data_IF_896221220176
#
_entry.id   IF_896221220176
#
_cell.length_a   1.000
_cell.length_b   1.000
_cell.length_c   1.000
_cell.angle_alpha   90.00
_cell.angle_beta   90.00
_cell.angle_gamma   90.00
#
_symmetry.space_group_name_H-M   'P 1'
#
loop_
_entity.id
_entity.type
_entity.pdbx_description
1 polymer ?
#
# COMPACT_ATOMS: atom_id res chain seq x y z
N UNK A 1 -17.50 -13.39 6.21
CA UNK A 1 -16.30 -14.04 6.57
C UNK A 1 -17.12 -15.39 5.93
N UNK A 2 -17.38 -16.32 5.02
CA UNK A 2 -17.54 -17.44 4.26
C UNK A 2 -17.11 -17.90 3.18
N UNK A 3 -16.20 -17.03 2.50
CA UNK A 3 -15.58 -16.85 1.34
C UNK A 3 -14.23 -17.59 1.33
N UNK A 4 -13.27 -18.85 0.92
CA UNK A 4 -12.40 -19.08 0.46
C UNK A 4 -11.43 -18.64 -0.27
N UNK A 5 -11.59 -16.86 -0.72
CA UNK A 5 -10.70 -16.30 -0.69
C UNK A 5 -9.25 -16.06 0.01
N UNK A 6 -7.96 -16.66 -0.82
CA UNK A 6 -6.80 -16.69 -0.34
C UNK A 6 -6.16 -15.39 -1.09
N UNK A 7 -5.27 -14.89 0.28
CA UNK A 7 -4.73 -13.67 -0.89
C UNK A 7 -3.18 -13.79 -0.30
N UNK A 8 -2.42 -13.31 -0.85
CA UNK A 8 -0.84 -13.33 -0.92
C UNK A 8 -0.44 -11.87 -1.02
N UNK A 9 0.35 -11.30 0.41
CA UNK A 9 0.83 -10.23 0.52
C UNK A 9 2.25 -10.46 0.34
N UNK A 10 2.72 -9.32 -0.37
CA UNK A 10 4.03 -9.06 -0.93
C UNK A 10 4.85 -7.11 -0.54
N UNK A 11 5.82 -7.31 -0.06
CA UNK A 11 6.55 -6.12 -0.17
C UNK A 11 7.27 -5.14 -0.95
N UNK A 12 6.91 -4.26 -1.64
CA UNK A 12 7.98 -3.78 -2.82
C UNK A 12 8.39 -2.78 -2.73
N UNK A 13 9.49 -2.31 -2.83
CA UNK A 13 10.23 -0.87 -2.53
C UNK A 13 11.04 -0.30 -3.42
N UNK A 14 10.65 0.87 -3.28
CA UNK A 14 11.13 1.64 -4.92
C UNK A 14 11.58 3.02 -4.30
N UNK A 15 12.93 3.49 -4.47
CA UNK A 15 13.27 5.12 -4.51
C UNK A 15 12.29 5.72 -5.85
N UNK A 16 11.84 6.81 -5.24
CA UNK A 16 10.89 7.17 -6.12
C UNK A 16 11.04 9.00 -5.70
N UNK A 17 11.10 10.10 -6.62
CA UNK A 17 11.10 11.19 -6.70
C UNK A 17 9.71 11.98 -6.15
N UNK A 18 10.56 12.99 -5.08
CA UNK A 18 9.34 13.65 -4.73
C UNK A 18 8.55 14.12 -5.76
N UNK A 19 8.57 14.54 -6.85
CA UNK A 19 7.91 15.32 -8.04
C UNK A 19 6.96 14.36 -8.65
N UNK A 20 7.47 13.13 -8.93
CA UNK A 20 6.67 11.62 -8.94
C UNK A 20 5.14 11.88 -8.27
N UNK A 21 5.66 11.07 -6.71
CA UNK A 21 4.57 11.01 -5.11
C UNK A 21 3.67 12.43 -5.34
N UNK A 22 4.24 14.07 -5.95
CA UNK A 22 3.49 14.95 -5.85
C UNK A 22 1.74 14.60 -7.31
N UNK A 23 2.88 13.87 -8.12
CA UNK A 23 1.82 13.93 -9.56
C UNK A 23 1.08 12.13 -9.34
N UNK A 24 0.76 11.57 -8.43
CA UNK A 24 0.35 10.71 -8.39
C UNK A 24 -1.12 10.84 -7.51
N UNK A 25 -1.03 12.11 -6.48
CA UNK A 25 -2.15 12.11 -5.52
C UNK A 25 -3.44 12.60 -6.35
N UNK A 26 -4.17 11.98 -6.44
CA UNK A 26 -5.45 12.43 -7.07
C UNK A 26 -5.49 11.68 -8.38
N UNK A 27 -4.64 10.73 -8.98
CA UNK A 27 -4.51 10.12 -10.09
C UNK A 27 -5.10 9.66 -10.35
N UNK A 28 -5.79 9.39 -11.58
CA UNK A 28 -7.35 8.60 -11.81
C UNK A 28 -6.92 7.64 -12.82
N UNK A 29 -6.71 6.21 -12.34
CA UNK A 29 -6.36 4.53 -12.76
C UNK A 29 -6.88 3.28 -13.09
N UNK A 30 -8.39 3.64 -13.44
CA UNK A 30 -9.25 2.98 -13.87
C UNK A 30 -9.64 2.78 -15.17
N UNK A 31 -10.43 1.44 -15.35
CA UNK A 31 -10.59 1.63 -16.94
C UNK A 31 -12.05 2.45 -16.76
N UNK A 32 -12.51 3.54 -17.14
CA UNK A 32 -13.43 4.07 -16.62
C UNK A 32 -14.70 3.72 -17.57
N UNK A 33 -14.43 3.80 -18.62
CA UNK A 33 -15.11 3.04 -19.68
C UNK A 33 -15.66 1.69 -19.46
N UNK A 34 -14.93 0.89 -18.97
CA UNK A 34 -15.55 -0.19 -18.12
C UNK A 34 -16.15 -0.67 -16.56
N UNK A 35 -16.67 0.99 -16.07
CA UNK A 35 -17.06 1.49 -14.69
C UNK A 35 -16.19 1.27 -13.58
N UNK A 36 -14.67 1.22 -14.03
CA UNK A 36 -13.60 1.20 -12.65
C UNK A 36 -13.64 3.07 -12.09
N UNK A 37 -13.81 3.55 -10.76
CA UNK A 37 -13.83 4.32 -10.60
C UNK A 37 -12.24 4.42 -9.11
N UNK A 38 -11.34 4.00 -9.88
CA UNK A 38 -9.71 4.09 -9.15
C UNK A 38 -9.12 5.35 -9.30
N UNK A 39 -9.15 6.07 -7.67
CA UNK A 39 -8.13 6.96 -7.89
C UNK A 39 -7.63 7.09 -6.53
N UNK A 40 -5.83 7.51 -7.09
CA UNK A 40 -5.07 7.04 -6.45
C UNK A 40 -5.24 8.51 -4.90
N UNK A 41 -4.55 7.74 -3.71
CA UNK A 41 -4.62 8.94 -2.77
C UNK A 41 -3.30 7.87 -1.73
N UNK A 42 -2.04 9.42 -1.90
CA UNK A 42 -0.66 9.45 -1.71
C UNK A 42 -1.22 9.70 0.35
N UNK A 43 -0.70 9.06 1.22
CA UNK A 43 -0.69 9.56 2.69
C UNK A 43 0.22 9.16 2.90
N UNK A 44 0.92 9.91 4.22
CA UNK A 44 2.22 9.84 5.21
C UNK A 44 1.86 8.37 5.77
N UNK A 45 3.17 7.26 5.66
CA UNK A 45 3.28 5.96 5.71
C UNK A 45 2.18 5.83 7.29
N UNK A 46 2.57 7.02 8.31
CA UNK A 46 2.40 6.53 9.53
C UNK A 46 0.80 6.94 10.24
N UNK A 47 0.37 7.62 8.85
CA UNK A 47 -1.50 7.57 8.85
C UNK A 47 -1.89 6.57 8.48
N UNK A 48 -1.09 5.79 7.24
CA UNK A 48 -1.87 4.75 6.39
C UNK A 48 -3.53 3.96 7.23
N UNK A 49 -2.50 3.08 8.08
CA UNK A 49 -3.75 2.76 8.87
C UNK A 49 -4.71 3.01 9.61
N UNK A 50 -4.65 4.85 9.74
CA UNK A 50 -6.06 5.54 10.00
C UNK A 50 -6.72 5.64 8.63
N UNK A 51 -6.41 5.77 7.77
CA UNK A 51 -6.55 6.34 6.29
C UNK A 51 -7.74 5.54 5.66
N UNK A 52 -7.96 4.12 6.01
CA UNK A 52 -8.22 3.26 5.15
C UNK A 52 -9.13 2.09 6.08
N UNK A 53 -9.82 1.23 5.62
CA UNK A 53 -10.52 0.12 6.90
C UNK A 53 -10.29 -0.84 6.23
N UNK A 54 -9.91 -0.95 4.92
CA UNK A 54 -9.05 -2.28 4.11
C UNK A 54 -8.72 -3.00 4.75
N UNK A 55 -8.90 -4.11 4.48
CA UNK A 55 -8.37 -5.64 5.52
C UNK A 55 -7.53 -5.62 4.81
N UNK A 56 -6.67 -5.99 3.75
CA UNK A 56 -5.48 -6.09 2.57
C UNK A 56 -4.07 -4.96 3.28
N UNK A 57 -4.79 -3.84 3.72
CA UNK A 57 -3.84 -2.47 3.36
C UNK A 57 -3.38 -2.89 5.20
N UNK A 58 -4.49 -3.23 5.76
CA UNK A 58 -3.91 -3.42 7.30
C UNK A 58 -3.21 -4.47 7.66
N UNK A 59 -3.67 -5.75 6.88
CA UNK A 59 -2.81 -6.53 7.08
C UNK A 59 -1.25 -6.87 6.52
N UNK A 60 -0.92 -5.63 5.49
CA UNK A 60 -0.22 -5.40 4.73
C UNK A 60 0.76 -4.77 6.16
N UNK A 61 0.48 -3.31 6.82
CA UNK A 61 1.04 -2.61 7.90
C UNK A 61 1.39 -3.78 9.05
N UNK A 62 0.53 -4.36 9.20
CA UNK A 62 0.49 -5.12 10.69
C UNK A 62 1.93 -6.07 10.27
N UNK A 63 2.04 -6.75 9.25
CA UNK A 63 2.91 -7.99 8.64
C UNK A 63 4.31 -6.91 8.93
N UNK A 64 4.37 -5.49 8.15
CA UNK A 64 5.52 -4.98 7.60
C UNK A 64 5.88 -4.69 9.28
N UNK A 65 5.47 -4.03 10.26
CA UNK A 65 5.76 -3.37 11.19
C UNK A 65 6.32 -4.28 12.19
N UNK A 66 5.16 -5.51 12.09
CA UNK A 66 6.36 -7.09 13.32
C UNK A 66 7.57 -6.97 12.56
N UNK A 67 7.42 -7.41 11.08
CA UNK A 67 9.07 -7.83 10.35
C UNK A 67 10.01 -6.60 10.91
N UNK A 68 9.65 -5.50 10.99
CA UNK A 68 10.90 -4.67 11.44
C UNK A 68 11.15 -4.63 12.51
N UNK A 69 10.11 -4.52 14.22
CA UNK A 69 10.51 -4.91 15.11
C UNK A 69 11.53 -6.31 14.89
N UNK A 70 11.28 -7.32 14.87
CA UNK A 70 12.09 -8.86 14.40
C UNK A 70 13.15 -8.54 13.67
N UNK A 71 13.45 -7.62 13.22
CA UNK A 71 14.80 -7.21 12.46
C UNK A 71 14.67 -8.69 10.81
N UNK A 72 13.78 -8.85 10.41
CA UNK A 72 13.43 -9.78 9.73
C UNK A 72 13.58 -8.94 8.36
N UNK A 73 13.19 -7.90 8.00
CA UNK A 73 13.88 -6.91 7.01
C UNK A 73 15.32 -6.83 6.86
N UNK A 74 15.17 -6.99 5.47
CA UNK A 74 16.52 -6.80 4.47
C UNK A 74 17.28 -5.60 5.03
N UNK A 75 18.33 -5.09 5.36
CA UNK A 75 18.73 -4.13 5.61
C UNK A 75 19.21 -3.14 4.23
N UNK A 76 18.64 -1.78 4.32
CA UNK A 76 18.43 -0.80 3.48
C UNK A 76 19.82 -0.45 2.90
N UNK A 77 20.60 -1.45 2.18
CA UNK A 77 21.72 -0.84 1.41
C UNK A 77 21.71 -0.06 1.24
N UNK A 78 22.20 1.28 0.83
CA UNK A 78 22.23 2.94 0.51
C UNK A 78 22.32 3.20 -1.44
#
# INVERSE_FOLDING_TARGET
>A
GGCDEEISIFMCRKRVDKEIITHLQGKETGLREHGELIKVHVVPYKNLWRATADCKVLVAVALLEMAKKEGLLPSLAN
#
